data_IF_064617233446
#
_entry.id   IF_064617233446
#
_cell.length_a   1.000
_cell.length_b   1.000
_cell.length_c   1.000
_cell.angle_alpha   90.00
_cell.angle_beta   90.00
_cell.angle_gamma   90.00
#
_symmetry.space_group_name_H-M   'P 1'
#
loop_
_entity.id
_entity.type
_entity.pdbx_description
1 polymer ?
#
# COMPACT_ATOMS: atom_id res chain seq x y z
N UNK A 1 -30.47 11.92 -7.03
CA UNK A 1 -29.49 10.86 -7.19
C UNK A 1 -28.86 10.01 -8.40
N UNK A 2 -27.86 9.71 -8.08
CA UNK A 2 -27.50 8.88 -9.38
C UNK A 2 -27.74 7.28 -9.34
N UNK A 3 -27.85 6.39 -9.96
CA UNK A 3 -28.04 4.98 -10.04
C UNK A 3 -26.82 4.44 -10.69
N UNK A 4 -26.24 2.95 -9.85
CA UNK A 4 -25.42 2.50 -10.49
C UNK A 4 -25.79 1.87 -11.67
N UNK A 5 -24.96 1.78 -12.74
CA UNK A 5 -25.38 1.28 -14.03
C UNK A 5 -24.92 -0.13 -14.15
N UNK A 6 -25.26 -1.01 -14.96
CA UNK A 6 -25.18 -2.35 -15.25
C UNK A 6 -23.16 -2.98 -15.42
N UNK A 7 -22.94 -1.53 -16.09
CA UNK A 7 -21.42 -1.49 -16.54
C UNK A 7 -20.86 -0.96 -15.35
N UNK A 8 -20.77 -0.15 -14.37
CA UNK A 8 -20.51 -0.25 -12.82
C UNK A 8 -20.94 -1.35 -12.03
N UNK A 9 -22.07 -1.67 -11.95
CA UNK A 9 -21.95 -2.80 -10.89
C UNK A 9 -20.77 -4.18 -11.18
N UNK A 10 -20.80 -4.33 -12.73
CA UNK A 10 -19.75 -5.51 -13.62
C UNK A 10 -18.43 -5.26 -13.08
N UNK A 11 -17.72 -3.76 -13.12
CA UNK A 11 -17.01 -3.61 -12.59
C UNK A 11 -16.70 -3.76 -11.24
N UNK A 12 -17.33 -3.06 -10.21
CA UNK A 12 -17.17 -3.08 -9.03
C UNK A 12 -16.88 -4.88 -8.39
N UNK A 13 -18.05 -5.75 -8.91
CA UNK A 13 -17.90 -7.04 -8.46
C UNK A 13 -16.66 -7.71 -8.69
N UNK A 14 -16.53 -7.51 -10.61
CA UNK A 14 -15.11 -7.92 -10.72
C UNK A 14 -13.51 -7.14 -9.97
N UNK A 15 -13.79 -6.18 -9.10
CA UNK A 15 -12.78 -5.67 -8.33
C UNK A 15 -13.15 -6.58 -6.76
N UNK A 16 -14.29 -7.27 -6.45
CA UNK A 16 -14.61 -7.62 -4.99
C UNK A 16 -15.19 -6.16 -4.80
N UNK A 17 -15.72 -5.29 -5.25
CA UNK A 17 -15.89 -4.18 -4.06
C UNK A 17 -17.62 -4.42 -4.31
N UNK A 18 -18.51 -4.23 -3.46
CA UNK A 18 -19.72 -4.95 -3.08
C UNK A 18 -20.71 -3.27 -3.59
N UNK A 19 -22.02 -3.39 -3.81
CA UNK A 19 -22.54 -2.43 -4.03
C UNK A 19 -22.40 -1.22 -2.51
N UNK A 20 -22.41 -1.47 -1.42
CA UNK A 20 -22.46 -1.45 -0.23
C UNK A 20 -21.43 -0.39 0.12
N UNK A 21 -20.24 -0.38 -0.50
CA UNK A 21 -18.84 0.42 -0.73
C UNK A 21 -19.26 1.65 -1.82
N UNK A 22 -19.93 1.46 -2.14
CA UNK A 22 -20.13 2.64 -2.72
C UNK A 22 -21.15 3.79 -2.38
N UNK A 23 -20.78 4.90 -2.56
CA UNK A 23 -21.55 6.19 -2.15
C UNK A 23 -21.64 7.25 -3.20
N UNK A 24 -23.40 7.61 -3.18
CA UNK A 24 -23.99 8.59 -4.45
C UNK A 24 -23.40 10.00 -4.08
N UNK A 25 -22.08 10.34 -4.66
CA UNK A 25 -21.93 12.46 -5.13
C UNK A 25 -22.69 12.76 -5.79
N UNK A 26 -23.63 12.35 -6.02
CA UNK A 26 -24.58 13.23 -6.71
C UNK A 26 -24.48 14.83 -6.45
N UNK A 27 -23.92 15.75 -7.04
CA UNK A 27 -24.47 17.31 -6.39
C UNK A 27 -23.00 17.83 -5.46
N UNK A 28 -22.35 16.45 -4.93
CA UNK A 28 -21.28 16.85 -4.26
C UNK A 28 -20.09 17.30 -4.71
N UNK A 29 -19.45 18.56 -4.42
CA UNK A 29 -17.57 18.68 -4.83
C UNK A 29 -17.14 17.68 -4.05
N UNK A 30 -15.78 17.16 -4.24
CA UNK A 30 -14.51 16.27 -3.96
C UNK A 30 -14.22 16.61 -2.48
N UNK A 31 -14.39 17.71 -2.10
CA UNK A 31 -14.12 18.41 -0.55
C UNK A 31 -15.54 17.90 0.14
N UNK A 32 -16.32 17.51 -0.23
CA UNK A 32 -17.99 17.43 0.06
C UNK A 32 -18.03 15.80 0.41
N UNK A 33 -17.74 14.84 -0.23
CA UNK A 33 -18.08 13.62 -0.33
C UNK A 33 -16.85 13.14 0.07
N UNK A 34 -15.80 13.95 0.23
CA UNK A 34 -14.49 12.90 0.77
C UNK A 34 -14.83 12.43 2.45
N UNK A 35 -15.10 13.50 3.17
CA UNK A 35 -15.08 13.24 4.58
C UNK A 35 -16.28 11.87 4.49
N UNK A 36 -17.16 12.23 3.91
CA UNK A 36 -18.26 11.64 4.69
C UNK A 36 -18.20 9.87 3.85
N UNK A 37 -17.62 9.92 2.64
CA UNK A 37 -17.36 9.01 2.37
C UNK A 37 -15.91 7.94 3.90
N UNK A 38 -15.00 8.79 4.01
CA UNK A 38 -14.19 8.45 5.09
C UNK A 38 -15.23 7.94 6.43
N UNK A 39 -15.94 8.70 6.95
CA UNK A 39 -16.76 8.54 8.00
C UNK A 39 -17.60 7.08 8.08
N UNK A 40 -18.24 7.24 6.96
CA UNK A 40 -19.00 6.40 6.08
C UNK A 40 -18.64 4.80 5.85
N UNK A 41 -17.38 4.24 5.82
CA UNK A 41 -16.24 3.36 5.45
C UNK A 41 -16.60 2.94 3.86
N UNK A 42 -17.23 4.65 2.37
CA UNK A 42 -17.12 3.97 1.52
C UNK A 42 -16.05 4.03 0.96
N UNK A 43 -15.96 3.38 0.01
CA UNK A 43 -14.67 3.05 -1.03
C UNK A 43 -14.82 3.72 -2.42
N UNK A 44 -15.98 3.84 -2.64
CA UNK A 44 -16.16 4.40 -4.53
C UNK A 44 -17.28 5.12 -4.35
N UNK A 45 -17.32 6.54 -5.04
CA UNK A 45 -18.02 7.58 -5.13
C UNK A 45 -18.80 6.84 -6.60
N UNK A 46 -19.76 7.18 -7.01
CA UNK A 46 -20.66 7.21 -8.15
C UNK A 46 -21.45 8.95 -8.40
N UNK A 47 -21.88 8.79 -9.60
CA UNK A 47 -22.54 10.45 -9.59
C UNK A 47 -21.93 11.59 -9.88
N UNK A 48 -20.50 11.24 -9.38
CA UNK A 48 -19.31 11.98 -10.54
C UNK A 48 -19.45 12.40 -11.72
N UNK A 49 -18.46 13.84 -11.70
CA UNK A 49 -18.43 14.03 -13.01
C UNK A 49 -17.32 13.45 -13.55
N UNK A 50 -17.89 12.51 -14.97
CA UNK A 50 -16.91 11.59 -15.97
C UNK A 50 -15.72 12.36 -15.65
N UNK A 51 -14.80 11.07 -16.19
CA UNK A 51 -13.06 11.24 -16.41
C UNK A 51 -13.32 11.66 -18.10
N UNK A 52 -11.87 11.58 -18.75
CA UNK A 52 -11.85 12.03 -19.91
C UNK A 52 -12.61 10.96 -20.64
N UNK A 53 -12.64 9.36 -20.19
CA UNK A 53 -12.98 8.38 -21.33
C UNK A 53 -14.04 8.29 -20.95
N UNK A 54 -15.08 8.76 -20.17
CA UNK A 54 -16.54 8.84 -19.99
C UNK A 54 -16.58 8.05 -18.47
N UNK A 55 -15.67 7.28 -17.44
CA UNK A 55 -15.70 6.97 -16.31
C UNK A 55 -16.14 7.71 -15.25
N UNK A 56 -17.30 7.03 -14.60
CA UNK A 56 -17.67 7.94 -13.41
C UNK A 56 -18.03 6.81 -12.16
N UNK A 57 -16.71 6.56 -12.24
CA UNK A 57 -16.19 5.86 -11.12
C UNK A 57 -15.11 6.46 -10.26
N UNK A 58 -15.04 6.86 -9.22
CA UNK A 58 -14.02 7.89 -8.26
C UNK A 58 -13.34 7.21 -6.99
N UNK A 59 -12.43 6.80 -6.69
CA UNK A 59 -12.15 7.03 -5.41
C UNK A 59 -12.51 8.62 -4.55
N UNK A 60 -12.24 8.14 -2.75
CA UNK A 60 -12.22 9.51 -2.19
C UNK A 60 -11.41 10.60 -2.58
N UNK A 61 -10.23 10.67 -3.44
CA UNK A 61 -9.31 11.24 -3.76
C UNK A 61 -9.73 12.08 -5.33
N UNK A 62 -10.93 11.76 -5.91
CA UNK A 62 -11.18 12.08 -7.02
C UNK A 62 -10.42 11.43 -8.10
N UNK A 63 -9.66 10.32 -8.27
CA UNK A 63 -8.94 9.48 -8.63
C UNK A 63 -9.73 8.33 -9.15
N UNK A 64 -10.41 8.21 -10.56
CA UNK A 64 -11.19 7.68 -11.82
C UNK A 64 -10.27 6.20 -11.47
N UNK A 65 -11.08 5.54 -10.82
CA UNK A 65 -10.94 4.17 -10.36
C UNK A 65 -10.83 2.46 -11.48
N UNK A 66 -11.49 3.36 -12.51
CA UNK A 66 -11.16 2.71 -14.12
C UNK A 66 -9.92 2.65 -15.03
N UNK A 67 -9.66 3.78 -14.92
CA UNK A 67 -8.76 4.27 -15.13
C UNK A 67 -7.17 3.86 -15.08
N UNK A 68 -6.96 4.01 -13.46
CA UNK A 68 -6.44 3.24 -12.55
C UNK A 68 -6.45 2.09 -11.78
N UNK A 69 -7.17 0.98 -11.94
CA UNK A 69 -7.44 -0.17 -11.25
C UNK A 69 -6.44 -0.33 -10.29
N UNK A 70 -5.01 -0.23 -10.69
CA UNK A 70 -4.16 -0.32 -9.49
C UNK A 70 -4.15 0.50 -8.01
N UNK A 71 -5.08 0.96 -8.39
CA UNK A 71 -5.44 2.05 -7.25
C UNK A 71 -6.40 1.94 -6.36
N UNK A 72 -6.88 0.67 -6.59
CA UNK A 72 -8.33 -0.15 -5.84
C UNK A 72 -7.29 -1.06 -4.79
N UNK A 73 -6.12 -1.79 -5.62
CA UNK A 73 -5.62 -2.69 -5.23
C UNK A 73 -4.60 -1.95 -3.45
N UNK A 74 -4.13 -0.77 -4.19
CA UNK A 74 -3.23 0.41 -3.02
C UNK A 74 -4.30 0.47 -1.98
N UNK A 75 -5.40 1.01 -2.29
CA UNK A 75 -6.26 1.43 -1.41
C UNK A 75 -6.43 0.47 -0.36
N UNK A 76 -6.94 -0.77 -1.11
CA UNK A 76 -7.06 -1.75 -0.08
C UNK A 76 -6.00 -2.64 1.01
N UNK A 77 -4.92 -2.64 0.28
CA UNK A 77 -3.60 -2.77 0.58
C UNK A 77 -3.45 -1.58 1.96
N UNK A 78 -4.09 -0.41 1.82
CA UNK A 78 -4.11 0.22 3.65
C UNK A 78 -4.58 -0.37 4.51
N UNK A 79 -5.43 -1.17 4.10
CA UNK A 79 -6.98 -1.37 5.24
C UNK A 79 -6.24 -3.59 5.39
N UNK A 80 -5.63 -3.47 4.99
CA UNK A 80 -4.89 -4.89 4.76
C UNK A 80 -4.44 -5.07 6.30
N UNK A 81 -4.63 -5.77 7.08
CA UNK A 81 -3.86 -6.48 8.16
C UNK A 81 -2.34 -7.49 7.94
N UNK A 82 -1.58 -7.58 8.31
CA UNK A 82 -0.61 -8.10 8.16
C UNK A 82 0.35 -8.06 8.31
N UNK A 83 1.85 -8.94 8.21
CA UNK A 83 3.63 -8.01 8.58
C UNK A 83 3.61 -7.48 7.90
N UNK A 84 4.22 -6.00 8.82
CA UNK A 84 5.77 -5.52 8.44
C UNK A 84 6.46 -6.22 8.47
N UNK A 85 7.79 -6.04 7.69
CA UNK A 85 8.83 -6.60 8.19
C UNK A 85 10.33 -5.18 7.66
N UNK A 86 10.96 -5.56 8.45
CA UNK A 86 12.85 -4.76 8.01
C UNK A 86 13.48 -6.11 7.44
N UNK A 87 14.21 -5.84 6.60
CA UNK A 87 14.99 -6.95 6.00
C UNK A 87 16.11 -5.91 5.65
N UNK A 88 17.36 -6.54 6.22
CA UNK A 88 18.99 -5.96 5.76
C UNK A 88 19.59 -6.78 4.12
N UNK A 89 20.38 -5.85 3.72
CA UNK A 89 21.63 -6.54 2.97
C UNK A 89 22.64 -6.35 3.71
N UNK A 90 23.50 -7.05 4.08
CA UNK A 90 24.59 -6.94 4.42
C UNK A 90 25.63 -6.67 3.64
N UNK A 91 25.71 -6.77 2.21
CA UNK A 91 26.41 -6.11 0.45
C UNK A 91 26.58 -4.83 0.24
N UNK A 92 25.04 -4.33 0.41
CA UNK A 92 24.57 -3.00 -0.55
C UNK A 92 24.09 -1.72 1.50
N UNK A 93 24.46 -2.51 2.68
CA UNK A 93 23.99 -1.92 3.67
C UNK A 93 22.64 -1.20 3.73
N UNK A 94 21.97 -1.72 3.06
CA UNK A 94 20.39 -1.07 2.89
C UNK A 94 19.41 -1.60 3.93
N UNK A 95 18.73 -1.11 4.10
CA UNK A 95 17.27 -1.67 4.70
C UNK A 95 16.13 -1.50 3.87
N UNK A 96 15.51 -2.76 3.83
CA UNK A 96 14.13 -2.99 3.14
C UNK A 96 13.15 -2.82 4.03
N UNK A 97 11.99 -1.48 3.67
CA UNK A 97 10.69 -1.93 4.40
C UNK A 97 9.82 -2.87 4.06
N UNK A 98 9.20 -3.53 4.50
CA UNK A 98 7.70 -4.53 3.13
C UNK A 98 6.87 -4.91 4.44
N UNK A 99 5.88 -5.57 3.83
CA UNK A 99 4.38 -5.79 4.04
C UNK A 99 4.13 -7.01 3.00
N UNK A 100 3.87 -7.76 4.18
CA UNK A 100 2.79 -9.17 3.52
C UNK A 100 1.50 -9.53 4.53
N UNK A 101 1.10 -10.55 3.75
CA UNK A 101 -0.65 -10.75 4.24
C UNK A 101 -0.64 -12.17 5.16
N UNK A 102 1.14 -13.14 4.51
CA UNK A 102 0.93 -14.00 5.18
C UNK A 102 2.54 -14.45 5.54
N UNK A 103 3.71 -14.32 4.33
CA UNK A 103 4.80 -15.09 4.62
C UNK A 103 6.02 -13.67 4.32
N UNK A 104 6.76 -13.35 5.13
CA UNK A 104 7.41 -12.32 5.24
C UNK A 104 8.72 -13.43 4.82
N UNK A 105 9.32 -14.21 4.74
CA UNK A 105 10.55 -14.94 4.83
C UNK A 105 9.99 -15.27 3.25
N UNK A 106 8.97 -16.16 2.95
CA UNK A 106 9.12 -16.26 1.12
C UNK A 106 9.57 -15.28 0.35
N UNK A 107 8.74 -13.73 0.75
CA UNK A 107 8.87 -12.42 -0.05
C UNK A 107 10.47 -12.28 -0.05
N UNK A 108 11.31 -12.42 0.74
CA UNK A 108 12.59 -12.33 1.10
C UNK A 108 13.09 -13.40 0.35
N UNK A 109 13.22 -14.54 -0.03
CA UNK A 109 13.67 -15.75 -1.05
C UNK A 109 13.11 -15.01 -2.49
N UNK A 110 12.02 -14.68 -2.52
CA UNK A 110 11.94 -14.34 -3.68
C UNK A 110 12.40 -13.15 -4.10
N UNK A 111 12.82 -12.03 -3.15
CA UNK A 111 13.57 -10.77 -3.53
C UNK A 111 15.22 -11.56 -3.59
N UNK A 112 15.49 -12.33 -2.90
CA UNK A 112 17.11 -12.81 -3.44
C UNK A 112 17.20 -13.41 -4.30
N UNK A 113 16.55 -14.55 -4.79
CA UNK A 113 15.96 -14.80 -6.38
C UNK A 113 16.07 -14.16 -7.44
N UNK A 114 15.36 -12.81 -7.44
CA UNK A 114 15.38 -11.95 -8.29
C UNK A 114 16.64 -10.54 -8.35
N UNK A 115 17.25 -10.74 -6.96
CA UNK A 115 18.26 -9.54 -7.01
C UNK A 115 17.42 -7.98 -6.72
N UNK A 116 16.66 -8.26 -6.21
CA UNK A 116 15.81 -6.96 -5.79
C UNK A 116 16.82 -5.99 -5.35
N UNK A 117 16.54 -4.75 -5.80
CA UNK A 117 17.56 -3.09 -5.66
C UNK A 117 18.44 -3.84 -5.80
N UNK A 118 19.07 -4.59 -6.56
CA UNK A 118 20.49 -4.71 -6.52
C UNK A 118 21.34 -5.98 -6.01
N UNK A 119 20.50 -6.33 -5.06
CA UNK A 119 20.91 -7.55 -3.85
C UNK A 119 20.42 -8.65 -3.65
N UNK A 120 21.36 -9.61 -3.61
CA UNK A 120 20.64 -10.75 -3.08
C UNK A 120 20.84 -11.55 -1.65
N UNK A 121 21.18 -11.35 -0.88
CA UNK A 121 21.29 -11.31 0.87
C UNK A 121 20.40 -10.86 1.56
N UNK A 122 19.36 -10.36 1.37
CA UNK A 122 18.68 -9.70 1.95
C UNK A 122 18.18 -10.71 3.22
N UNK A 123 18.12 -10.50 4.69
CA UNK A 123 17.32 -10.85 5.62
C UNK A 123 16.59 -10.60 6.36
N UNK A 124 15.47 -11.00 6.74
CA UNK A 124 14.69 -10.33 7.99
C UNK A 124 15.64 -10.25 9.41
N UNK A 125 15.42 -8.75 9.61
CA UNK A 125 15.81 -8.59 11.06
C UNK A 125 14.55 -8.35 12.19
N UNK A 126 13.58 -7.80 11.59
CA UNK A 126 12.27 -7.46 12.67
C UNK A 126 11.50 -7.38 11.86
N UNK A 127 10.11 -8.91 12.45
CA UNK A 127 8.72 -9.08 12.18
C UNK A 127 7.60 -8.36 12.52
N UNK A 128 6.59 -8.06 12.58
CA UNK A 128 5.40 -7.64 13.63
C UNK A 128 4.16 -7.64 12.49
N UNK A 129 3.49 -8.48 13.46
CA UNK A 129 1.94 -8.73 12.94
C UNK A 129 0.98 -7.45 13.34
N UNK A 130 0.41 -6.63 12.29
CA UNK A 130 0.03 -5.33 12.79
C UNK A 130 -1.49 -5.02 11.91
N UNK A 131 -2.40 -4.30 12.37
CA UNK A 131 -3.76 -4.68 11.81
C UNK A 131 -3.14 -3.11 10.84
N UNK A 132 -4.03 -2.56 9.89
CA UNK A 132 -3.63 -1.52 8.99
C UNK A 132 -2.50 -1.94 8.20
N UNK A 133 -1.37 -2.97 8.25
CA UNK A 133 -0.66 -3.17 8.26
C UNK A 133 0.12 -2.33 6.82
N UNK A 134 -0.68 -2.35 5.60
CA UNK A 134 0.01 -1.80 4.23
C UNK A 134 -0.23 -0.32 4.44
N UNK A 135 -0.86 0.50 5.61
CA UNK A 135 -1.00 2.08 5.82
C UNK A 135 0.02 2.06 6.65
N UNK A 136 0.78 1.48 7.80
CA UNK A 136 1.91 1.73 8.20
C UNK A 136 2.70 1.32 7.65
N UNK A 137 3.25 0.72 6.72
CA UNK A 137 3.81 0.76 6.10
C UNK A 137 4.33 1.76 5.03
N UNK A 138 3.46 2.60 4.91
CA UNK A 138 3.21 3.78 3.97
C UNK A 138 4.15 4.81 4.69
N UNK A 139 3.21 5.15 5.87
CA UNK A 139 3.45 5.72 7.19
C UNK A 139 5.12 5.91 7.28
N UNK A 140 5.99 4.26 7.56
CA UNK A 140 7.39 4.34 7.78
C UNK A 140 8.00 4.39 6.69
N UNK A 141 7.69 4.01 5.34
CA UNK A 141 8.41 5.13 4.27
C UNK A 141 8.26 6.40 4.32
N UNK A 142 7.57 6.87 4.59
CA UNK A 142 7.69 8.54 4.91
C UNK A 142 8.38 8.96 5.96
N UNK A 143 8.50 8.88 7.11
CA UNK A 143 9.30 8.44 8.37
C UNK A 143 10.84 8.60 7.71
N UNK A 144 11.18 7.82 6.70
CA UNK A 144 12.21 7.02 6.59
C UNK A 144 12.93 8.18 5.16
N UNK A 145 12.35 8.99 4.62
CA UNK A 145 11.96 9.61 3.12
C UNK A 145 13.31 9.90 2.64
N UNK A 146 14.20 10.60 4.06
CA UNK A 146 15.59 11.25 3.78
C UNK A 146 16.52 10.61 3.52
N UNK A 147 16.60 8.98 3.46
CA UNK A 147 16.90 7.68 3.75
C UNK A 147 16.80 7.35 2.53
N UNK A 148 16.19 7.61 1.75
CA UNK A 148 15.77 6.66 0.34
C UNK A 148 16.56 6.56 -0.46
N UNK A 149 17.00 5.25 -0.67
CA UNK A 149 17.84 4.73 -1.68
C UNK A 149 16.94 4.35 -2.63
N UNK A 150 17.18 4.86 -3.90
CA UNK A 150 16.47 4.44 -5.59
C UNK A 150 17.20 3.73 -6.20
N UNK A 151 16.94 2.31 -6.39
CA UNK A 151 18.37 1.07 -6.91
C UNK A 151 16.81 0.92 -8.26
N UNK A 152 17.89 0.95 -9.20
CA UNK A 152 17.06 0.32 -10.57
C UNK A 152 17.67 -1.40 -10.00
N UNK A 153 16.85 -2.25 -10.71
CA UNK A 153 16.92 -3.57 -11.21
C UNK A 153 15.96 -3.83 -11.81
N UNK A 154 16.26 -5.39 -12.63
CA UNK A 154 15.60 -6.34 -13.80
C UNK A 154 14.66 -7.15 -13.33
N UNK A 155 13.46 -6.30 -13.09
CA UNK A 155 12.41 -7.67 -13.22
C UNK A 155 11.85 -8.05 -14.22
N UNK A 156 11.62 -9.49 -15.11
CA UNK A 156 11.58 -9.99 -16.36
C UNK A 156 11.96 -9.04 -17.66
N UNK A 157 13.40 -9.52 -17.33
CA UNK A 157 13.61 -7.95 -18.79
C UNK A 157 13.32 -6.60 -18.63
N UNK A 158 12.37 -6.49 -17.98
CA UNK A 158 12.49 -4.38 -17.74
C UNK A 158 13.08 -4.12 -16.34
N UNK A 159 13.73 -2.65 -16.41
CA UNK A 159 14.30 -2.22 -15.22
C UNK A 159 13.40 -1.83 -14.69
N UNK A 160 13.26 -1.39 -13.11
CA UNK A 160 12.25 -1.02 -12.31
C UNK A 160 13.11 -0.68 -11.45
N UNK A 161 12.60 0.52 -10.74
CA UNK A 161 13.45 1.46 -9.59
C UNK A 161 12.53 1.00 -7.89
N UNK A 162 13.41 0.32 -7.11
CA UNK A 162 12.74 0.31 -5.84
C UNK A 162 12.85 1.45 -5.18
N UNK A 163 11.34 1.70 -4.60
CA UNK A 163 11.39 2.85 -3.87
C UNK A 163 11.39 2.59 -1.97
N UNK A 164 11.46 1.40 -2.07
CA UNK A 164 10.94 0.93 -0.39
C UNK A 164 12.17 0.00 -0.12
N UNK A 165 13.65 0.91 -0.71
CA UNK A 165 14.67 0.65 0.01
C UNK A 165 15.62 2.11 0.98
N UNK A 166 16.09 1.80 2.02
CA UNK A 166 16.72 3.25 2.60
C UNK A 166 18.34 2.83 3.19
N UNK A 167 18.58 3.92 2.80
CA UNK A 167 20.49 3.64 3.44
C UNK A 167 20.20 4.29 4.34
N UNK A 168 19.66 3.46 6.00
CA UNK A 168 19.50 3.79 7.03
C UNK A 168 20.30 2.72 7.95
N UNK A 169 21.00 2.69 9.16
CA UNK A 169 21.09 1.95 9.96
C UNK A 169 19.68 1.35 10.81
N UNK A 170 19.62 0.06 11.30
CA UNK A 170 18.25 -1.01 11.58
C UNK A 170 17.75 -0.32 13.05
N UNK A 171 18.74 0.31 13.94
CA UNK A 171 17.79 0.53 15.06
C UNK A 171 16.99 1.98 14.58
N UNK A 172 17.69 2.71 13.73
CA UNK A 172 16.63 4.20 13.11
C UNK A 172 15.79 3.51 12.18
N UNK A 173 15.83 2.53 11.41
CA UNK A 173 14.43 1.81 10.97
C UNK A 173 13.51 0.61 12.03
N UNK A 174 13.78 0.39 12.95
CA UNK A 174 13.21 -0.17 14.42
C UNK A 174 12.96 1.30 14.79
N UNK A 175 13.29 1.91 14.97
CA UNK A 175 12.79 3.40 15.41
C UNK A 175 11.38 4.10 15.16
N UNK A 176 11.50 4.06 13.52
CA UNK A 176 10.72 4.74 12.56
C UNK A 176 9.27 3.92 12.59
N UNK A 177 9.75 2.49 12.27
CA UNK A 177 8.68 1.13 13.02
C UNK A 177 7.48 1.38 13.84
N UNK A 178 8.34 1.01 14.93
CA UNK A 178 7.49 2.01 16.20
C UNK A 178 6.94 2.68 16.52
N UNK A 179 7.44 3.73 16.17
CA UNK A 179 6.74 4.98 16.19
C UNK A 179 4.77 4.58 15.12
N UNK A 180 4.79 3.92 14.57
CA UNK A 180 3.53 4.01 14.04
C UNK A 180 2.80 2.63 14.43
N UNK A 181 3.46 1.65 15.00
CA UNK A 181 2.83 0.50 16.08
C UNK A 181 2.10 1.30 17.30
N UNK A 182 0.74 0.36 17.72
CA UNK A 182 0.43 0.65 18.84
C UNK A 182 1.16 -0.09 20.07
N UNK A 183 1.06 0.08 21.28
CA UNK A 183 1.76 -0.41 22.09
C UNK A 183 1.48 -1.93 22.36
N UNK A 184 0.15 -2.52 21.88
CA UNK A 184 0.34 -4.36 21.57
C UNK A 184 0.92 -4.66 20.84
N UNK A 185 1.09 -3.64 19.43
CA UNK A 185 1.76 -4.47 18.52
C UNK A 185 2.93 -3.95 18.14
N UNK A 186 3.80 -3.33 19.18
CA UNK A 186 4.91 -3.05 19.92
C UNK A 186 5.68 -4.15 20.55
N UNK A 187 4.62 -4.85 21.16
CA UNK A 187 5.12 -6.53 22.38
C UNK A 187 5.31 -7.33 21.42
N UNK A 188 4.84 -7.01 20.38
CA UNK A 188 4.66 -8.74 19.36
C UNK A 188 5.43 -8.65 18.18
N UNK A 189 6.88 -7.20 18.48
CA UNK A 189 8.07 -7.80 17.51
C UNK A 189 8.57 -8.51 17.73
N UNK A 190 8.99 -9.44 16.26
CA UNK A 190 9.89 -10.36 16.78
C UNK A 190 10.99 -10.35 15.66
N UNK A 191 12.26 -10.12 16.58
CA UNK A 191 13.52 -9.65 16.36
C UNK A 191 14.62 -11.01 15.98
N UNK A 192 15.10 -11.22 14.85
CA UNK A 192 16.10 -11.81 14.23
C UNK A 192 17.38 -11.40 13.86
#
# INVERSE_FOLDING_TARGET
MARLTKAHLRYLKHHGIEPEEAFDASGLKRAEYRPRMKAEGKFVAYGVTPCHNGHALRNRYGNCIQCFPASIAFARRSELSGYLYLARSSGLGLIKVGFSSDDPDNRIYIANLDGYGGAWDWRICATVWADHAGAKEIAVHQSLSDFRAERAWIRNGTAIVSKELFDCDLAAAIGALSAHLTAKELQMIEYR
#
